data_IF_425258497529
#
_entry.id   IF_425258497529
#
_cell.length_a   1.000
_cell.length_b   1.000
_cell.length_c   1.000
_cell.angle_alpha   90.00
_cell.angle_beta   90.00
_cell.angle_gamma   90.00
#
_symmetry.space_group_name_H-M   'P 1'
#
loop_
_entity.id
_entity.type
_entity.pdbx_description
1 polymer ?
#
# COMPACT_ATOMS: atom_id res chain seq x y z
N UNK A 1 -9.20 -9.75 -20.31
CA UNK A 1 -9.03 -8.90 -20.52
C UNK A 1 -7.52 -8.15 -19.89
N UNK A 2 -7.51 -8.55 -18.62
CA UNK A 2 -6.98 -8.40 -17.76
C UNK A 2 -5.90 -9.17 -16.91
N UNK A 3 -5.95 -10.53 -17.19
CA UNK A 3 -4.88 -11.71 -16.53
C UNK A 3 -3.43 -11.03 -16.48
N UNK A 4 -2.86 -10.12 -17.18
CA UNK A 4 -1.78 -9.88 -17.21
C UNK A 4 -1.30 -8.57 -16.73
N UNK A 5 -2.17 -7.59 -16.00
CA UNK A 5 -2.47 -6.84 -14.81
C UNK A 5 -3.01 -6.90 -13.57
N UNK A 6 -3.44 -8.65 -12.86
CA UNK A 6 -3.44 -8.57 -11.77
C UNK A 6 -2.21 -9.28 -11.26
N UNK A 7 -1.78 -8.35 -9.96
CA UNK A 7 -0.53 -8.82 -9.52
C UNK A 7 -1.17 -9.60 -8.30
N UNK A 8 -0.29 -11.15 -8.53
CA UNK A 8 -0.33 -12.28 -7.27
C UNK A 8 0.21 -11.42 -6.32
N UNK A 9 0.01 -11.68 -4.77
CA UNK A 9 0.44 -11.54 -4.06
C UNK A 9 1.67 -12.93 -3.73
N UNK A 10 2.87 -12.64 -3.73
CA UNK A 10 3.60 -13.49 -3.63
C UNK A 10 4.57 -13.23 -2.69
N UNK A 11 5.85 -14.03 -2.14
CA UNK A 11 6.52 -13.92 -0.92
C UNK A 11 7.07 -12.67 -0.52
N UNK A 12 7.47 -12.05 -1.93
CA UNK A 12 8.16 -10.68 -1.33
C UNK A 12 7.07 -9.70 -1.05
N UNK A 13 5.71 -10.03 -1.53
CA UNK A 13 4.82 -8.70 -1.65
C UNK A 13 4.84 -9.10 0.31
N UNK A 14 4.30 -10.61 0.37
CA UNK A 14 4.16 -10.85 2.05
C UNK A 14 5.02 -10.27 3.33
N UNK A 15 6.90 -10.15 2.38
CA UNK A 15 7.88 -10.10 3.20
C UNK A 15 7.57 -8.16 3.38
N UNK A 16 7.61 -7.61 2.01
CA UNK A 16 7.25 -6.39 2.62
C UNK A 16 5.96 -5.93 3.50
N UNK A 17 4.64 -6.70 3.55
CA UNK A 17 3.70 -6.43 4.59
C UNK A 17 4.24 -6.73 5.52
N UNK A 18 5.11 -7.83 5.85
CA UNK A 18 5.63 -7.71 7.25
C UNK A 18 6.39 -6.63 7.68
N UNK A 19 7.48 -6.53 6.92
CA UNK A 19 7.67 -4.76 7.44
C UNK A 19 7.01 -4.05 7.81
N UNK A 20 5.98 -3.34 7.49
CA UNK A 20 5.31 -2.34 7.41
C UNK A 20 4.27 -2.13 8.62
N UNK A 21 3.87 -3.76 8.80
CA UNK A 21 3.62 -4.19 9.96
C UNK A 21 4.40 -4.19 11.46
N UNK A 22 5.65 -4.08 11.25
CA UNK A 22 6.73 -4.06 12.38
C UNK A 22 6.89 -2.69 12.62
N UNK A 23 6.87 -1.38 11.40
CA UNK A 23 7.09 -0.43 11.73
C UNK A 23 5.70 0.19 12.29
N UNK A 24 4.32 -0.26 11.86
CA UNK A 24 3.16 0.26 12.34
C UNK A 24 2.85 -0.05 14.03
N UNK A 25 3.70 -0.63 14.64
CA UNK A 25 3.95 -1.75 15.81
C UNK A 25 4.58 -0.64 16.50
N UNK A 26 5.82 -0.09 16.21
CA UNK A 26 6.33 1.22 16.65
C UNK A 26 5.81 2.25 16.83
N UNK A 27 4.06 2.86 16.04
CA UNK A 27 3.68 4.08 15.77
C UNK A 27 2.25 3.59 16.32
N UNK A 28 2.20 2.88 16.84
CA UNK A 28 0.82 2.42 17.80
C UNK A 28 -0.44 2.15 16.60
N UNK A 29 -0.22 2.46 15.36
CA UNK A 29 -1.24 2.31 14.27
C UNK A 29 -1.48 1.30 13.87
N UNK A 30 -2.85 0.75 13.94
CA UNK A 30 -3.94 -0.42 13.50
C UNK A 30 -4.15 -0.31 12.10
N UNK A 31 -3.87 -0.69 11.09
CA UNK A 31 -4.60 -0.62 10.01
C UNK A 31 -4.64 -2.10 9.42
N UNK A 32 -6.24 -2.04 8.58
CA UNK A 32 -6.83 -3.27 7.98
C UNK A 32 -5.87 -4.24 7.26
N UNK A 33 -5.86 -5.41 7.33
CA UNK A 33 -5.27 -6.53 6.82
C UNK A 33 -5.09 -6.41 5.68
N UNK A 34 -5.97 -6.29 4.67
CA UNK A 34 -6.70 -6.13 3.23
C UNK A 34 -5.76 -5.13 2.80
N UNK A 35 -5.75 -3.87 3.25
CA UNK A 35 -5.22 -2.35 2.74
C UNK A 35 -3.61 -2.69 3.20
N UNK A 36 -3.12 -2.86 4.04
CA UNK A 36 -2.01 -3.56 4.00
C UNK A 36 -1.25 -4.26 3.15
N UNK A 37 -2.05 -5.55 2.65
CA UNK A 37 -1.25 -6.17 1.50
C UNK A 37 -1.61 -5.60 -0.09
N UNK A 38 -2.30 -4.27 -0.14
CA UNK A 38 -2.52 -3.58 -1.61
C UNK A 38 -1.36 -2.56 -1.19
N UNK A 39 -1.37 -1.68 -0.30
CA UNK A 39 0.20 -1.40 0.03
C UNK A 39 1.65 -1.95 -0.45
N UNK A 40 1.64 -3.23 0.23
CA UNK A 40 3.00 -3.76 0.08
C UNK A 40 3.10 -4.19 -1.06
N UNK A 41 2.10 -4.42 -1.94
CA UNK A 41 2.31 -4.66 -3.28
C UNK A 41 2.14 -3.70 -4.43
N UNK A 42 1.85 -2.52 -3.93
CA UNK A 42 2.19 -1.01 -5.07
C UNK A 42 3.33 -1.08 -4.50
N UNK A 43 4.08 -1.25 -3.22
CA UNK A 43 5.89 -1.06 -2.56
C UNK A 43 6.47 -1.63 -3.54
N UNK A 44 6.33 -3.45 -3.65
CA UNK A 44 7.19 -4.07 -4.55
C UNK A 44 7.38 -4.02 -5.80
N UNK A 45 6.17 -3.70 -6.48
CA UNK A 45 6.59 -3.22 -8.13
C UNK A 45 6.51 -2.05 -8.47
N UNK A 46 6.69 -1.04 -7.07
CA UNK A 46 7.20 0.84 -7.70
C UNK A 46 6.07 1.26 -8.01
N UNK A 47 5.02 1.05 -7.69
CA UNK A 47 3.56 1.67 -8.44
C UNK A 47 3.04 2.42 -7.23
N UNK A 48 1.91 3.58 -7.76
CA UNK A 48 1.25 4.40 -6.92
C UNK A 48 0.13 3.46 -6.71
N UNK A 49 -0.63 3.93 -5.48
CA UNK A 49 -1.76 3.33 -4.90
C UNK A 49 -2.53 4.32 -5.07
N UNK A 50 -3.42 4.23 -6.17
CA UNK A 50 -5.06 4.52 -5.84
C UNK A 50 -6.22 4.93 -4.60
N UNK A 51 -6.65 5.54 -3.88
CA UNK A 51 -7.32 5.06 -2.87
C UNK A 51 -7.97 6.53 -2.54
N UNK A 52 -9.13 6.41 -1.84
CA UNK A 52 -9.93 7.87 -1.26
C UNK A 52 -9.26 8.51 -0.03
N UNK A 53 -8.77 7.45 0.96
CA UNK A 53 -7.93 7.27 2.06
C UNK A 53 -6.61 7.74 2.03
N UNK A 54 -6.32 8.87 1.52
CA UNK A 54 -4.48 8.89 1.49
C UNK A 54 -4.13 9.16 2.69
N UNK A 55 -4.17 9.12 3.71
CA UNK A 55 -3.79 9.68 4.95
C UNK A 55 -3.08 8.50 5.68
N UNK A 56 -4.57 7.67 5.76
CA UNK A 56 -4.33 6.79 6.35
C UNK A 56 -2.83 5.59 5.35
N UNK A 57 -3.14 5.35 4.14
CA UNK A 57 -2.52 4.87 3.36
C UNK A 57 -0.86 5.57 3.37
N UNK A 58 -1.05 7.06 3.24
CA UNK A 58 0.54 7.03 3.16
C UNK A 58 1.36 6.75 4.27
N UNK A 59 1.02 6.09 5.66
CA UNK A 59 1.68 6.11 6.83
C UNK A 59 2.46 4.07 6.65
N UNK A 60 2.03 3.68 5.38
CA UNK A 60 2.18 2.65 5.06
C UNK A 60 3.40 2.70 4.31
N UNK A 61 3.96 4.01 3.99
CA UNK A 61 5.07 4.51 3.27
C UNK A 61 4.72 3.92 1.78
N UNK A 62 3.46 4.12 1.17
CA UNK A 62 2.98 3.78 -0.40
C UNK A 62 2.72 5.35 -0.87
N UNK A 63 2.52 5.51 -2.40
CA UNK A 63 2.53 6.84 -3.19
C UNK A 63 1.22 6.70 -3.13
N UNK A 64 0.24 7.57 -1.87
CA UNK A 64 -1.52 7.49 -2.42
C UNK A 64 -1.91 9.07 -3.29
N UNK A 65 -2.42 7.90 -3.84
CA UNK A 65 -2.97 9.26 -5.53
C UNK A 65 -4.93 9.12 -5.12
N UNK A 66 -5.41 10.29 -5.20
CA UNK A 66 -6.90 10.32 -4.63
C UNK A 66 -7.23 10.73 -6.26
N UNK A 67 -8.18 9.28 -6.88
CA UNK A 67 -8.69 9.87 -8.09
C UNK A 67 -9.74 10.43 -8.41
N UNK A 68 -10.37 10.85 -7.16
CA UNK A 68 -11.91 11.98 -6.95
C UNK A 68 -11.27 13.62 -7.02
N UNK A 69 -9.92 13.46 -6.17
CA UNK A 69 -9.27 15.05 -6.45
C UNK A 69 -8.27 15.39 -6.91
N UNK A 70 -7.98 14.14 -7.54
CA UNK A 70 -6.38 14.45 -7.66
C UNK A 70 -5.11 14.41 -7.40
N UNK A 71 -5.44 14.44 -5.74
CA UNK A 71 -4.34 14.82 -4.80
C UNK A 71 -3.42 13.85 -4.93
N UNK A 72 -2.28 13.98 -4.69
CA UNK A 72 -0.80 13.15 -4.57
C UNK A 72 -0.05 13.47 -3.06
N UNK A 73 0.96 12.23 -2.45
CA UNK A 73 1.72 12.72 -1.21
C UNK A 73 2.63 12.04 -1.88
N UNK A 74 3.69 11.86 -2.32
CA UNK A 74 5.38 11.55 -2.25
C UNK A 74 5.42 10.99 -0.72
N UNK A 75 5.38 9.45 -1.00
CA UNK A 75 5.85 8.75 -0.29
C UNK A 75 7.42 9.16 0.26
#
# INVERSE_FOLDING_TARGET
MFRDRILSVTEDVMLRWRMIVEEERKIRHTFSQPDLIIAATALEHGLMLATGDIEDDRKTGAAPVNPWTGATIAG
#
